data_IF_995313666310
#
_entry.id   IF_995313666310
#
_cell.length_a   1.000
_cell.length_b   1.000
_cell.length_c   1.000
_cell.angle_alpha   90.00
_cell.angle_beta   90.00
_cell.angle_gamma   90.00
#
_symmetry.space_group_name_H-M   'P 1'
#
loop_
_entity.id
_entity.type
_entity.pdbx_description
1 polymer ?
#
# COMPACT_ATOMS: atom_id res chain seq x y z
N UNK A 1 -15.63 -5.07 -0.97
CA UNK A 1 -14.84 -4.62 -1.47
C UNK A 1 -14.63 -3.07 -1.42
N UNK A 2 -13.02 -2.82 -0.31
CA UNK A 2 -12.68 -1.62 -0.12
C UNK A 2 -12.34 -0.62 -1.37
N UNK A 3 -12.73 0.37 -1.90
CA UNK A 3 -12.52 0.94 -2.56
C UNK A 3 -13.30 2.31 -2.39
N UNK A 4 -12.16 2.95 -1.03
CA UNK A 4 -12.50 3.93 -0.58
C UNK A 4 -11.22 4.82 -1.14
N UNK A 5 -11.40 6.52 -1.18
CA UNK A 5 -10.79 7.14 -1.62
C UNK A 5 -9.54 6.97 -3.35
N UNK A 6 -10.50 7.08 -3.96
CA UNK A 6 -9.77 6.38 -5.28
C UNK A 6 -8.59 5.43 -5.75
N UNK A 7 -8.63 4.41 -4.61
CA UNK A 7 -8.03 3.59 -4.64
C UNK A 7 -7.72 2.33 -5.89
N UNK A 8 -9.04 2.57 -6.61
CA UNK A 8 -8.97 2.01 -7.94
C UNK A 8 -7.98 3.11 -9.24
N UNK A 9 -7.96 3.92 -9.26
CA UNK A 9 -6.57 4.68 -9.60
C UNK A 9 -5.58 3.63 -9.74
N UNK A 10 -5.11 3.00 -8.22
CA UNK A 10 -3.95 2.14 -8.60
C UNK A 10 -3.97 1.13 -9.15
N UNK A 11 -5.17 0.32 -9.62
CA UNK A 11 -5.24 -0.95 -10.72
C UNK A 11 -5.52 -0.25 -11.93
N UNK A 12 -5.79 0.84 -11.60
CA UNK A 12 -5.84 1.53 -13.79
C UNK A 12 -4.07 1.70 -13.97
N UNK A 13 -3.79 2.20 -12.88
CA UNK A 13 -1.93 2.70 -12.85
C UNK A 13 -1.01 1.31 -13.35
N UNK A 14 -1.71 0.43 -12.43
CA UNK A 14 -0.47 -0.83 -13.11
C UNK A 14 -1.05 -1.06 -14.74
N UNK A 15 -2.50 -1.03 -14.72
CA UNK A 15 -2.93 -1.73 -16.30
C UNK A 15 -2.36 -1.03 -16.97
N UNK A 16 -2.54 0.51 -17.06
CA UNK A 16 -1.83 1.08 -18.17
C UNK A 16 -0.18 1.03 -18.29
N UNK A 17 0.16 0.96 -17.02
CA UNK A 17 1.81 1.18 -17.69
C UNK A 17 2.09 -0.36 -18.07
N UNK A 18 1.62 -1.68 -18.03
CA UNK A 18 1.66 -2.11 -18.81
C UNK A 18 1.38 -2.59 -20.01
N UNK A 19 0.22 -1.86 -20.23
CA UNK A 19 -0.89 -2.07 -22.01
C UNK A 19 0.21 -0.92 -22.71
N UNK A 20 1.03 0.14 -21.62
CA UNK A 20 1.81 0.51 -22.57
C UNK A 20 3.13 0.21 -22.90
N UNK A 21 3.52 -1.13 -22.61
CA UNK A 21 4.55 -1.75 -22.51
C UNK A 21 4.25 -3.17 -23.68
N UNK A 22 3.01 -3.48 -23.71
CA UNK A 22 2.16 -4.63 -24.68
C UNK A 22 2.47 -5.75 -23.54
N UNK A 23 2.54 -5.72 -22.15
CA UNK A 23 2.07 -6.66 -21.44
C UNK A 23 0.80 -6.91 -21.04
N UNK A 24 0.11 -8.12 -21.51
CA UNK A 24 -1.16 -8.66 -20.90
C UNK A 24 -1.41 -8.34 -19.60
N UNK A 25 -2.40 -7.67 -19.16
CA UNK A 25 -2.79 -7.85 -17.97
C UNK A 25 -4.55 -7.79 -17.98
N UNK A 26 -4.77 -8.94 -16.96
CA UNK A 26 -6.05 -9.09 -16.62
C UNK A 26 -6.62 -8.76 -15.01
N UNK A 27 -7.24 -8.41 -15.05
CA UNK A 27 -7.55 -7.44 -13.66
C UNK A 27 -8.57 -8.67 -13.05
N UNK A 28 -8.91 -9.21 -12.20
CA UNK A 28 -9.51 -10.28 -10.99
C UNK A 28 -10.06 -9.47 -10.07
N UNK A 29 -11.73 -9.38 -10.01
CA UNK A 29 -11.92 -8.49 -8.81
C UNK A 29 -12.57 -10.05 -7.96
N UNK A 30 -11.98 -10.11 -6.58
CA UNK A 30 -12.25 -11.16 -5.76
C UNK A 30 -13.26 -10.24 -4.62
N UNK A 31 -14.30 -10.92 -4.50
CA UNK A 31 -15.57 -10.87 -3.45
C UNK A 31 -15.57 -11.52 -1.97
N UNK A 32 -16.15 -10.76 -1.18
CA UNK A 32 -16.76 -12.07 0.11
C UNK A 32 -16.65 -13.34 -0.16
N UNK A 33 -16.47 -13.98 0.51
CA UNK A 33 -16.43 -15.94 0.16
C UNK A 33 -15.92 -16.36 -1.09
N UNK A 34 -15.20 -15.18 -1.72
CA UNK A 34 -14.69 -16.16 -2.97
C UNK A 34 -13.05 -16.28 -2.38
N UNK A 35 -12.19 -17.67 -3.05
CA UNK A 35 -10.83 -17.44 -2.69
C UNK A 35 -9.92 -16.81 -3.52
N UNK A 36 -8.49 -16.83 -2.65
CA UNK A 36 -8.03 -16.13 -3.29
C UNK A 36 -6.57 -17.38 -3.95
N UNK A 37 -6.74 -17.10 -5.21
CA UNK A 37 -6.01 -18.42 -5.91
C UNK A 37 -4.54 -18.06 -5.95
N UNK A 38 -3.53 -18.56 -5.15
CA UNK A 38 -2.35 -18.32 -5.01
C UNK A 38 -1.14 -18.70 -6.41
N UNK A 39 -1.92 -19.30 -7.17
CA UNK A 39 -1.15 -19.39 -9.02
C UNK A 39 -2.17 -18.79 -9.67
N UNK A 40 -2.56 -17.82 -9.46
CA UNK A 40 -3.84 -17.22 -10.58
C UNK A 40 -3.44 -15.48 -10.62
N UNK A 41 -2.55 -14.81 -9.73
CA UNK A 41 -2.76 -13.68 -9.76
C UNK A 41 -0.99 -13.01 -9.23
N UNK A 42 -0.21 -12.46 -10.13
CA UNK A 42 0.72 -11.64 -9.60
C UNK A 42 0.67 -10.63 -8.57
N UNK A 43 0.17 -9.84 -8.93
CA UNK A 43 -0.58 -8.82 -8.18
C UNK A 43 -1.98 -8.81 -7.38
N UNK A 44 -1.47 -7.99 -6.19
CA UNK A 44 -2.94 -8.43 -4.93
C UNK A 44 -3.10 -6.97 -4.70
N UNK A 45 -4.43 -6.64 -4.70
CA UNK A 45 -4.44 -4.91 -4.32
C UNK A 45 -5.08 -5.08 -3.40
N UNK A 46 -4.96 -4.10 -2.28
CA UNK A 46 -6.18 -4.02 -1.39
C UNK A 46 -6.84 -2.92 -0.94
N UNK A 47 -7.67 -1.80 -1.21
CA UNK A 47 -7.76 -0.75 -0.62
C UNK A 47 -8.10 -0.63 0.56
N UNK A 48 -8.52 1.02 0.58
CA UNK A 48 -8.80 1.31 2.26
C UNK A 48 -10.41 1.42 1.93
N UNK A 49 -11.19 0.99 3.29
CA UNK A 49 -12.38 0.94 3.66
C UNK A 49 -12.72 1.49 5.02
N UNK A 50 -14.22 1.60 5.06
CA UNK A 50 -14.80 2.06 6.73
C UNK A 50 -14.81 0.95 7.57
N UNK A 51 -14.87 1.06 8.89
CA UNK A 51 -14.46 0.36 9.95
C UNK A 51 -15.34 -0.47 9.38
N UNK A 52 -16.68 -0.68 8.90
CA UNK A 52 -17.31 -1.76 8.78
C UNK A 52 -17.33 -2.40 7.55
N UNK A 53 -16.63 -2.25 6.70
CA UNK A 53 -16.39 -2.92 5.63
C UNK A 53 -14.89 -3.44 6.50
N UNK A 54 -14.10 -3.00 6.75
CA UNK A 54 -13.14 -3.75 7.57
C UNK A 54 -13.69 -4.92 8.29
N UNK A 55 -14.67 -4.90 9.27
CA UNK A 55 -15.03 -6.17 9.79
C UNK A 55 -15.50 -7.17 9.35
N UNK A 56 -16.56 -7.14 7.80
CA UNK A 56 -16.73 -7.69 7.12
C UNK A 56 -15.18 -8.40 6.72
N UNK A 57 -14.51 -7.77 5.76
CA UNK A 57 -13.25 -8.02 5.11
C UNK A 57 -12.33 -9.00 6.40
N UNK A 58 -11.99 -8.52 7.55
CA UNK A 58 -11.36 -9.16 8.69
C UNK A 58 -11.95 -10.30 8.72
N UNK A 59 -13.62 -11.04 8.72
CA UNK A 59 -13.83 -12.07 9.30
C UNK A 59 -13.96 -13.11 7.53
N UNK A 60 -13.75 -12.74 7.08
CA UNK A 60 -13.50 -12.82 5.59
C UNK A 60 -12.24 -13.79 5.29
N UNK A 61 -10.90 -12.29 5.64
CA UNK A 61 -9.94 -13.36 5.81
C UNK A 61 -9.15 -13.99 6.97
N UNK A 62 -10.45 -14.05 7.88
CA UNK A 62 -9.25 -14.94 9.43
C UNK A 62 -9.54 -16.23 8.67
N UNK A 63 -9.97 -17.05 7.89
CA UNK A 63 -9.85 -18.09 7.09
C UNK A 63 -8.96 -18.43 6.47
N UNK A 64 -9.38 -19.64 5.18
CA UNK A 64 -8.35 -19.73 4.28
C UNK A 64 -7.42 -18.65 3.90
N UNK A 65 -8.29 -17.67 2.80
CA UNK A 65 -8.31 -16.73 2.82
C UNK A 65 -6.60 -16.00 3.16
N UNK A 66 -6.68 -15.74 4.26
CA UNK A 66 -5.68 -15.08 4.98
C UNK A 66 -4.36 -15.88 4.97
N UNK A 67 -4.57 -17.51 5.12
CA UNK A 67 -3.46 -18.34 5.18
C UNK A 67 -3.37 -18.32 3.28
N UNK A 68 -3.73 -18.15 2.64
CA UNK A 68 -3.43 -18.15 0.86
C UNK A 68 -2.38 -16.80 0.63
N UNK A 69 -2.93 -15.66 1.42
CA UNK A 69 -2.27 -14.48 1.33
C UNK A 69 -0.81 -14.67 1.97
N UNK A 70 -0.87 -14.79 2.98
CA UNK A 70 0.54 -15.21 3.72
C UNK A 70 1.01 -16.17 2.73
N UNK A 71 0.53 -17.38 2.32
CA UNK A 71 1.91 -18.20 1.40
C UNK A 71 2.18 -17.71 -0.01
N UNK A 72 1.02 -16.68 -0.56
CA UNK A 72 1.06 -15.78 -1.61
C UNK A 72 2.72 -14.88 -1.52
N UNK A 73 2.93 -14.47 -0.39
CA UNK A 73 4.16 -13.12 0.13
C UNK A 73 5.18 -14.17 0.59
N UNK A 74 5.25 -15.36 1.16
CA UNK A 74 6.02 -16.31 1.50
C UNK A 74 6.81 -16.74 -0.34
N UNK A 75 5.79 -16.97 -0.65
CA UNK A 75 6.22 -17.67 -2.61
C UNK A 75 6.94 -16.42 -3.33
N UNK A 76 6.88 -14.49 -2.76
CA UNK A 76 7.43 -14.00 -3.31
C UNK A 76 6.19 -12.87 -4.19
N UNK A 77 4.91 -12.90 -4.37
CA UNK A 77 4.07 -12.46 -4.57
C UNK A 77 4.06 -11.21 -4.16
N UNK A 78 3.47 -10.20 -5.25
CA UNK A 78 3.18 -9.02 -4.72
C UNK A 78 1.73 -8.77 -4.20
N UNK A 79 2.05 -8.01 -3.30
CA UNK A 79 0.68 -7.50 -2.48
C UNK A 79 0.69 -5.67 -2.10
N UNK A 80 0.07 -5.08 -2.21
CA UNK A 80 -0.09 -3.84 -1.31
C UNK A 80 -1.32 -3.65 -0.96
N UNK A 81 -1.37 -3.65 0.24
CA UNK A 81 -2.45 -2.74 1.21
C UNK A 81 -2.16 -1.23 1.36
N UNK A 82 -3.60 -0.78 1.11
CA UNK A 82 -3.70 0.48 1.44
C UNK A 82 -4.46 1.18 2.60
N UNK A 83 -4.27 2.04 3.47
CA UNK A 83 -5.15 2.31 4.74
C UNK A 83 -5.83 0.98 5.06
N UNK A 84 -7.14 0.82 5.36
CA UNK A 84 -7.45 -0.41 5.57
C UNK A 84 -7.42 -1.44 5.24
N UNK A 85 -6.69 -1.67 4.00
CA UNK A 85 -6.29 -3.35 3.42
C UNK A 85 -4.92 -3.13 4.61
N UNK A 86 -3.73 -2.12 4.39
CA UNK A 86 -2.73 -1.95 5.28
C UNK A 86 -2.85 -2.61 6.60
N UNK A 87 -3.90 -1.78 7.53
CA UNK A 87 -3.79 -2.48 8.68
C UNK A 87 -4.55 -3.92 8.94
N UNK A 88 -5.42 -4.36 8.24
CA UNK A 88 -5.65 -5.61 8.17
C UNK A 88 -4.60 -7.02 7.68
N UNK A 89 -3.38 -6.44 7.16
CA UNK A 89 -2.26 -7.13 6.73
C UNK A 89 -1.51 -7.13 8.47
N UNK A 90 -2.03 -6.74 9.35
CA UNK A 90 -1.12 -6.92 10.48
C UNK A 90 -1.84 -7.62 11.57
N UNK A 91 -1.51 -7.97 12.56
CA UNK A 91 -2.16 -9.08 13.56
C UNK A 91 -3.74 -8.40 13.99
N UNK A 92 -3.75 -7.26 14.30
CA UNK A 92 -5.31 -6.83 14.57
C UNK A 92 -5.52 -5.38 14.53
N UNK A 93 -6.87 -4.95 13.67
CA UNK A 93 -6.88 -3.36 13.79
C UNK A 93 -8.23 -3.41 15.27
N UNK A 94 -7.75 -2.53 16.11
CA UNK A 94 -8.66 -2.48 17.17
C UNK A 94 -9.82 -1.06 16.34
N UNK A 95 -11.08 -1.22 16.84
CA UNK A 95 -11.91 -0.16 16.49
C UNK A 95 -11.91 0.84 17.30
N UNK A 96 -12.77 1.71 17.20
CA UNK A 96 -12.58 3.13 18.41
C UNK A 96 -13.43 2.03 19.64
N UNK A 97 -14.75 1.42 19.01
CA UNK A 97 -15.50 0.98 20.43
C UNK A 97 -14.71 -0.03 21.19
N UNK A 98 -13.23 -0.63 20.57
CA UNK A 98 -12.96 -1.20 21.61
C UNK A 98 -12.99 -3.02 20.68
N UNK A 99 -13.35 -2.70 19.60
CA UNK A 99 -13.56 -4.15 19.10
C UNK A 99 -11.94 -4.82 18.25
N UNK A 100 -11.44 -5.88 18.57
CA UNK A 100 -9.68 -6.20 17.97
C UNK A 100 -10.57 -7.12 16.55
N UNK A 101 -10.51 -6.48 15.59
CA UNK A 101 -10.98 -7.34 14.07
C UNK A 101 -9.70 -8.05 13.90
N UNK A 102 -9.30 -9.45 13.90
CA UNK A 102 -8.09 -10.01 13.76
C UNK A 102 -7.47 -9.56 12.13
N UNK A 103 -6.22 -9.65 11.57
CA UNK A 103 -5.51 -9.51 10.67
C UNK A 103 -5.21 -10.31 10.34
N UNK A 104 -4.51 -10.41 8.93
CA UNK A 104 -3.76 -11.98 8.19
C UNK A 104 -2.25 -12.05 8.92
N UNK A 105 -1.60 -11.20 9.35
CA UNK A 105 -0.77 -11.18 10.44
C UNK A 105 0.89 -11.46 9.15
N UNK A 106 0.68 -10.86 7.98
CA UNK A 106 1.78 -10.43 6.84
C UNK A 106 2.89 -9.41 8.01
N UNK A 107 2.40 -8.45 8.16
CA UNK A 107 3.64 -7.74 9.05
C UNK A 107 3.45 -8.07 10.27
N UNK A 108 4.58 -7.83 10.95
CA UNK A 108 4.19 -7.77 12.86
C UNK A 108 3.92 -6.54 13.39
N UNK A 109 2.95 -5.89 12.86
CA UNK A 109 2.45 -4.74 13.77
C UNK A 109 0.77 -4.89 14.05
N UNK A 110 0.22 -4.00 14.61
CA UNK A 110 -0.95 -3.64 15.46
C UNK A 110 -1.41 -2.39 15.00
N UNK A 111 -2.75 -1.87 14.98
CA UNK A 111 -3.63 -0.70 14.71
C UNK A 111 -4.40 -0.46 15.88
N UNK A 112 -4.40 0.59 16.60
CA UNK A 112 -5.18 1.45 17.50
C UNK A 112 -5.90 2.34 17.28
N UNK A 113 -6.76 2.31 17.75
CA UNK A 113 -7.84 3.85 17.82
C UNK A 113 -6.97 4.93 18.27
N UNK A 114 -7.01 5.74 17.60
CA UNK A 114 -6.67 7.46 17.98
C UNK A 114 -7.09 7.67 19.54
N UNK A 115 -6.86 8.23 20.28
CA UNK A 115 -7.12 8.50 21.70
C UNK A 115 -8.11 9.36 21.33
N UNK A 116 -9.06 9.84 22.22
CA UNK A 116 -9.87 10.87 22.30
C UNK A 116 -9.98 12.21 21.92
N UNK A 117 -8.38 13.22 22.75
CA UNK A 117 -8.00 13.98 22.83
C UNK A 117 -7.11 14.11 21.38
N UNK A 118 -7.19 12.72 20.27
CA UNK A 118 -5.90 13.26 19.40
C UNK A 118 -7.17 13.47 18.07
N UNK A 119 -6.53 14.36 16.68
CA UNK A 119 -7.15 14.17 15.73
C UNK A 119 -6.95 13.39 14.98
N UNK A 120 -7.25 12.86 13.88
CA UNK A 120 -7.28 12.50 12.48
C UNK A 120 -5.89 12.90 11.95
N UNK A 121 -5.30 11.99 11.33
CA UNK A 121 -3.99 12.13 10.33
C UNK A 121 -4.58 12.16 9.38
N UNK A 122 -4.60 13.89 8.62
CA UNK A 122 -4.94 14.22 7.00
C UNK A 122 -4.29 15.24 6.81
N UNK A 123 -3.32 14.87 5.64
CA UNK A 123 -2.81 15.99 5.09
C UNK A 123 -2.04 15.27 3.57
N UNK A 124 -0.87 16.25 3.11
CA UNK A 124 -0.77 15.64 2.05
C UNK A 124 0.62 15.07 3.28
N UNK A 125 1.71 14.01 2.43
CA UNK A 125 2.58 13.08 3.05
C UNK A 125 3.66 13.30 2.06
N UNK A 126 5.19 13.21 2.02
CA UNK A 126 5.94 12.77 1.49
C UNK A 126 7.31 11.92 2.49
N UNK A 127 7.89 10.66 2.00
CA UNK A 127 8.52 9.65 2.42
C UNK A 127 9.52 9.02 1.58
N UNK A 128 10.92 9.06 2.21
CA UNK A 128 11.86 8.13 2.21
C UNK A 128 11.66 7.01 1.96
N UNK A 129 12.52 6.50 0.74
CA UNK A 129 12.08 5.07 0.85
C UNK A 129 13.22 4.37 0.47
N UNK A 130 13.53 3.31 0.85
CA UNK A 130 15.15 2.54 0.28
C UNK A 130 14.30 1.21 -0.15
N UNK A 131 14.29 0.97 -1.53
CA UNK A 131 14.38 0.30 -2.04
C UNK A 131 15.68 -0.67 -3.18
N UNK A 132 15.49 -1.92 -3.52
CA UNK A 132 16.19 -1.85 -4.49
C UNK A 132 17.98 -1.54 -4.53
N UNK A 133 17.97 -1.11 -3.14
CA UNK A 133 19.44 -0.26 -3.12
C UNK A 133 19.91 1.01 -3.64
N UNK A 134 18.17 1.41 -4.06
CA UNK A 134 17.87 3.07 -4.09
C UNK A 134 17.49 3.29 -3.28
N UNK A 135 17.66 5.23 -3.25
CA UNK A 135 16.75 5.97 -1.84
C UNK A 135 15.86 7.03 -2.86
N UNK A 136 14.61 6.89 -2.80
CA UNK A 136 13.80 7.56 -3.43
C UNK A 136 12.41 8.04 -2.68
N UNK A 137 12.05 8.87 -3.19
CA UNK A 137 10.81 9.54 -2.85
C UNK A 137 9.19 9.34 -3.01
N UNK A 138 7.98 9.13 -2.30
CA UNK A 138 6.58 8.71 -2.27
C UNK A 138 6.33 9.95 -1.83
N UNK A 139 5.30 10.48 -2.62
CA UNK A 139 4.34 11.29 -2.36
C UNK A 139 2.64 10.95 -2.20
N UNK A 140 2.25 11.22 -1.66
CA UNK A 140 0.34 10.81 -1.20
C UNK A 140 -0.34 11.46 -0.20
N UNK A 141 -1.68 11.29 0.20
CA UNK A 141 -2.48 12.36 1.17
C UNK A 141 -2.94 10.84 2.11
N UNK A 142 -2.42 11.53 3.09
CA UNK A 142 -3.25 10.35 4.07
C UNK A 142 -4.14 10.57 5.01
N UNK A 143 -5.27 9.88 5.34
CA UNK A 143 -6.75 10.13 5.86
C UNK A 143 -6.76 9.16 6.71
N UNK A 144 -6.66 8.73 7.84
CA UNK A 144 -6.71 7.85 8.97
C UNK A 144 -6.94 8.44 10.04
N UNK A 145 -8.07 7.60 11.07
CA UNK A 145 -7.78 7.82 12.52
C UNK A 145 -7.25 6.51 13.00
N UNK A 146 -6.46 5.35 12.61
CA UNK A 146 -6.20 4.16 13.51
C UNK A 146 -4.34 4.76 13.67
N UNK A 147 -3.88 4.20 14.49
CA UNK A 147 -2.52 4.29 15.34
C UNK A 147 -1.59 3.09 14.76
N UNK A 148 -1.15 2.72 13.65
CA UNK A 148 -0.22 1.75 13.34
C UNK A 148 1.45 2.12 14.14
N UNK A 149 1.73 0.99 14.92
CA UNK A 149 2.99 0.70 15.69
C UNK A 149 3.25 -0.97 15.02
N UNK A 150 4.60 -0.58 14.45
CA UNK A 150 4.98 -2.04 13.78
C UNK A 150 6.43 -2.61 15.10
N UNK A 151 6.28 -3.50 14.79
CA UNK A 151 6.76 -4.70 15.75
C UNK A 151 8.61 -4.81 15.26
N UNK A 152 8.59 -6.48 14.91
CA UNK A 152 9.57 -6.99 14.18
C UNK A 152 9.79 -6.67 12.40
N UNK A 153 8.91 -5.58 12.23
CA UNK A 153 8.74 -5.26 10.69
C UNK A 153 9.59 -4.25 9.88
N UNK A 154 9.97 -4.25 9.19
CA UNK A 154 10.76 -2.58 8.24
C UNK A 154 9.45 -1.72 7.89
N UNK A 155 9.48 -0.62 8.16
CA UNK A 155 8.75 0.65 7.77
C UNK A 155 9.10 0.52 6.23
N UNK A 156 8.09 1.17 5.30
CA UNK A 156 8.16 0.95 3.86
C UNK A 156 8.94 2.74 3.57
N UNK A 157 9.06 3.49 4.48
CA UNK A 157 9.72 4.42 4.56
C UNK A 157 9.81 5.45 5.78
N UNK A 158 10.63 6.61 5.78
CA UNK A 158 10.69 7.60 6.85
C UNK A 158 9.88 8.54 5.88
N UNK A 159 9.05 9.21 7.13
CA UNK A 159 8.42 10.38 7.07
C UNK A 159 9.19 11.76 6.53
N UNK A 160 8.90 12.67 5.85
CA UNK A 160 10.02 13.89 5.14
C UNK A 160 8.96 14.82 5.61
N UNK A 161 7.47 14.48 5.17
CA UNK A 161 6.36 15.64 5.65
C UNK A 161 5.76 15.15 6.18
N UNK A 162 4.41 15.21 6.96
CA UNK A 162 3.29 14.56 7.06
C UNK A 162 3.31 13.74 8.69
N UNK A 163 2.66 12.63 8.78
CA UNK A 163 2.34 12.08 9.76
C UNK A 163 2.46 10.75 9.76
N UNK A 164 2.61 9.79 8.84
CA UNK A 164 3.32 8.37 8.77
C UNK A 164 2.14 7.76 9.61
N UNK A 165 2.92 6.39 10.25
CA UNK A 165 2.22 5.69 10.62
C UNK A 165 0.78 6.35 12.15
N UNK A 166 1.51 6.98 13.05
CA UNK A 166 1.01 7.01 14.33
C UNK A 166 1.44 8.82 14.24
N UNK A 167 1.63 9.60 13.74
CA UNK A 167 1.98 10.82 13.85
C UNK A 167 3.52 10.98 14.53
N UNK A 168 4.15 10.51 14.92
CA UNK A 168 5.07 9.99 16.22
C UNK A 168 6.69 9.51 16.21
N UNK A 169 6.85 7.90 15.24
CA UNK A 169 7.95 7.51 15.43
C UNK A 169 8.82 8.00 14.14
N UNK A 170 8.05 8.97 13.08
CA UNK A 170 8.45 9.54 11.74
C UNK A 170 8.67 7.95 11.08
N UNK A 171 7.89 7.22 11.04
CA UNK A 171 7.45 5.79 10.10
C UNK A 171 6.62 5.79 9.09
N UNK A 172 6.57 5.48 8.11
CA UNK A 172 5.39 4.95 7.12
C UNK A 172 5.31 3.78 6.64
N UNK A 173 4.71 3.57 6.09
CA UNK A 173 3.80 2.19 6.17
C UNK A 173 4.42 1.06 6.51
N UNK A 174 4.76 -0.66 5.99
CA UNK A 174 5.17 -1.60 6.22
C UNK A 174 5.84 -1.96 5.13
N UNK A 175 6.70 -3.40 4.96
CA UNK A 175 7.09 -3.67 4.16
C UNK A 175 8.18 -5.10 4.74
N UNK A 176 7.39 -6.33 3.51
CA UNK A 176 8.15 -7.77 4.36
C UNK A 176 8.17 -8.63 2.40
N UNK A 177 9.57 -9.04 2.10
CA UNK A 177 9.65 -9.66 0.62
C UNK A 177 9.05 -8.27 -0.18
N UNK A 178 7.83 -8.89 -0.85
CA UNK A 178 6.78 -7.85 -2.10
C UNK A 178 5.89 -7.72 -1.49
N UNK A 179 5.55 -8.05 0.19
CA UNK A 179 4.37 -6.87 0.27
C UNK A 179 4.75 -5.76 0.92
N UNK A 180 3.75 -4.81 0.32
CA UNK A 180 3.76 -3.19 1.05
C UNK A 180 2.39 -2.92 1.58
N UNK A 181 2.57 -2.30 2.52
CA UNK A 181 1.69 -1.54 3.34
C UNK A 181 1.92 0.12 3.92
N UNK A 182 0.63 0.77 3.33
CA UNK A 182 0.63 2.25 3.63
C UNK A 182 -0.43 2.76 3.66
N UNK A 183 -0.61 4.14 4.19
CA UNK A 183 -1.33 5.09 4.74
C UNK A 183 -1.62 6.48 2.97
N UNK A 184 -0.50 6.28 2.15
CA UNK A 184 -0.75 6.61 0.64
C UNK A 184 -1.79 6.60 0.09
N UNK A 185 -2.70 7.79 -0.16
CA UNK A 185 -4.16 7.68 -0.63
C UNK A 185 -3.84 8.51 -1.81
N UNK A 186 -5.14 8.76 -2.44
CA UNK A 186 -5.07 9.96 -3.47
C UNK A 186 -4.56 8.96 -4.96
N UNK A 187 -4.83 7.64 -4.96
CA UNK A 187 -3.98 7.00 -5.59
C UNK A 187 -2.53 6.93 -5.65
N UNK A 188 -1.71 6.19 -4.80
CA UNK A 188 -0.38 6.01 -4.66
C UNK A 188 0.39 6.26 -6.22
N UNK A 189 -0.38 5.05 -6.22
CA UNK A 189 0.79 4.47 -7.92
C UNK A 189 0.64 5.76 -8.69
N UNK A 190 -0.37 6.05 -9.23
CA UNK A 190 0.03 7.58 -10.29
C UNK A 190 1.08 8.49 -10.28
N UNK A 191 0.86 8.92 -8.66
CA UNK A 191 1.63 10.13 -8.26
C UNK A 191 3.11 9.32 -8.41
N UNK A 192 3.26 7.84 -8.22
CA UNK A 192 4.93 7.82 -7.97
C UNK A 192 4.88 6.35 -8.94
N UNK A 193 5.03 6.88 -10.37
CA UNK A 193 5.29 5.81 -11.67
C UNK A 193 6.27 4.38 -11.38
N UNK A 194 7.41 5.31 -10.53
CA UNK A 194 8.63 4.51 -10.47
C UNK A 194 8.05 3.42 -9.22
N UNK A 195 7.39 3.42 -8.14
CA UNK A 195 6.50 2.34 -7.18
C UNK A 195 5.51 1.76 -8.36
N UNK A 196 5.03 2.07 -9.07
CA UNK A 196 4.26 1.22 -9.86
C UNK A 196 5.06 0.44 -10.84
N UNK A 197 6.30 1.31 -11.68
CA UNK A 197 6.98 0.19 -12.09
C UNK A 197 7.65 -1.03 -11.11
N UNK A 198 8.16 -0.71 -10.08
CA UNK A 198 8.81 -1.42 -9.13
C UNK A 198 7.96 -2.73 -8.75
N UNK A 199 6.25 -2.52 -8.10
CA UNK A 199 5.47 -3.37 -8.38
C UNK A 199 5.66 -4.64 -9.19
N UNK A 200 5.00 -3.79 -10.78
CA UNK A 200 5.25 -4.64 -11.85
C UNK A 200 6.61 -5.39 -12.03
N UNK A 201 7.37 -4.69 -12.22
CA UNK A 201 8.64 -5.25 -12.03
C UNK A 201 9.36 -6.71 -11.16
N UNK A 202 9.00 -6.64 -9.68
CA UNK A 202 8.97 -7.70 -8.76
C UNK A 202 8.07 -8.61 -9.57
N UNK A 203 6.48 -8.61 -9.84
CA UNK A 203 6.01 -9.51 -10.13
C UNK A 203 6.21 -10.64 -11.60
N UNK A 204 6.85 -9.52 -12.14
CA UNK A 204 7.63 -10.63 -13.83
C UNK A 204 8.87 -11.72 -13.25
N UNK A 205 9.93 -10.59 -12.31
CA UNK A 205 11.06 -11.44 -12.11
C UNK A 205 10.55 -12.63 -11.21
N UNK A 206 9.27 -12.64 -10.40
CA UNK A 206 9.10 -14.15 -10.36
C UNK A 206 8.76 -15.28 -11.07
N UNK A 207 8.80 -14.64 -12.81
CA UNK A 207 8.34 -15.65 -13.34
C UNK A 207 9.63 -15.74 -13.92
N UNK A 208 10.51 -14.51 -14.84
CA UNK A 208 11.74 -14.69 -15.08
C UNK A 208 12.61 -13.67 -14.43
N UNK A 209 13.37 -14.17 -14.02
CA UNK A 209 14.27 -13.10 -13.28
C UNK A 209 14.96 -12.32 -13.66
N UNK A 210 15.38 -12.36 -15.32
CA UNK A 210 16.35 -11.82 -16.27
C UNK A 210 15.60 -10.26 -16.89
N UNK A 211 13.89 -10.70 -16.26
CA UNK A 211 13.12 -9.56 -17.06
C UNK A 211 13.35 -8.27 -16.98
N UNK A 212 13.33 -7.02 -17.68
CA UNK A 212 13.60 -5.53 -17.35
C UNK A 212 11.98 -4.94 -18.34
N UNK A 213 11.96 -3.60 -17.85
CA UNK A 213 10.79 -3.15 -18.23
C UNK A 213 10.88 -2.01 -19.36
N UNK A 214 10.41 -2.15 -20.04
CA UNK A 214 11.06 -0.70 -21.42
C UNK A 214 10.95 0.22 -20.69
N UNK A 215 11.57 1.33 -20.49
CA UNK A 215 11.69 3.11 -20.24
C UNK A 215 9.79 3.53 -20.55
N UNK A 216 9.29 3.99 -20.13
CA UNK A 216 8.09 4.95 -20.26
C UNK A 216 8.34 6.47 -20.07
N UNK A 217 7.87 7.51 -21.31
CA UNK A 217 8.22 9.15 -21.12
C UNK A 217 7.30 9.23 -19.56
N UNK A 218 7.96 9.34 -18.45
CA UNK A 218 7.15 10.05 -17.05
C UNK A 218 7.23 11.60 -17.21
N UNK A 219 7.57 12.02 -18.39
CA UNK A 219 7.76 13.64 -17.92
C UNK A 219 6.91 14.24 -17.47
N UNK A 220 5.85 14.42 -17.56
CA UNK A 220 4.51 15.05 -16.65
C UNK A 220 4.33 14.21 -15.61
N UNK A 221 4.36 13.35 -15.09
CA UNK A 221 4.11 12.58 -13.60
C UNK A 221 5.35 12.91 -13.19
N UNK A 222 6.52 13.09 -13.19
CA UNK A 222 7.75 13.13 -12.75
C UNK A 222 7.75 14.89 -12.42
N UNK A 223 7.42 15.78 -13.67
CA UNK A 223 7.03 16.95 -13.11
C UNK A 223 5.71 17.45 -12.05
N UNK A 224 4.65 16.50 -12.18
CA UNK A 224 3.96 16.61 -11.09
C UNK A 224 4.19 16.00 -9.73
N UNK A 225 5.05 15.16 -9.65
CA UNK A 225 5.74 14.33 -8.20
C UNK A 225 6.61 15.80 -7.97
N UNK A 226 7.51 16.45 -8.85
CA UNK A 226 8.82 17.38 -8.24
C UNK A 226 7.78 18.42 -7.81
N UNK A 227 6.99 19.12 -7.97
CA UNK A 227 6.09 19.91 -7.93
C UNK A 227 5.34 19.74 -6.46
N UNK A 228 4.92 18.36 -6.13
CA UNK A 228 4.53 18.05 -4.85
C UNK A 228 5.38 18.16 -3.93
N UNK A 229 6.45 17.72 -4.31
CA UNK A 229 7.41 17.31 -3.17
C UNK A 229 8.55 18.65 -2.94
N UNK A 230 8.48 19.12 -4.02
CA UNK A 230 9.02 21.16 -3.98
C UNK A 230 8.36 21.73 -3.02
N UNK A 231 7.01 21.79 -2.88
CA UNK A 231 5.52 22.36 -2.23
C UNK A 231 5.80 21.52 -0.52
N UNK A 232 5.86 20.49 -0.19
CA UNK A 232 6.42 19.80 1.07
C UNK A 232 7.40 20.13 1.69
N UNK A 233 8.46 20.17 0.83
CA UNK A 233 9.63 20.85 1.69
C UNK A 233 9.72 21.97 1.81
N UNK A 234 9.14 22.63 1.36
CA UNK A 234 8.71 24.92 1.75
C UNK A 234 9.66 25.17 0.69
N UNK A 235 9.96 24.66 -0.48
CA UNK A 235 10.98 24.83 -1.33
C UNK A 235 9.88 26.04 -2.46
N UNK A 236 10.64 26.67 -3.28
CA UNK A 236 9.74 27.40 -3.61
C UNK A 236 9.86 26.76 -5.65
N UNK A 237 8.76 26.87 -5.84
CA UNK A 237 8.74 26.39 -7.59
C UNK A 237 9.21 27.12 -8.19
N UNK A 238 10.48 26.77 -8.63
CA UNK A 238 10.87 27.10 -9.49
C UNK A 238 10.43 27.17 -11.06
#
# INVERSE_FOLDING_TARGET
MMNLYGDRGNVISIKKRCEWRNIPVEVVDVGLGEPVRPTGCDIFLFGGGQDREQALLAGDLSGSKGADLRAIVEDGGVVLGVCGGYQLMGHYYETPEGERLPGVGIFDLRTEPRRSTEERLIGNILVRVELGGETRELVGFENHGGRTYLGDVEPLGTVLYGHGNNGRDGTEGARRLNAYGTYLHGSLLPKNPWFTDHLILSALRRVDDSFELEPLDDTLERRAFGAMAARLRGERAS
#
